data_IF_382820576965
#
_entry.id   IF_382820576965
#
_cell.length_a   1.000
_cell.length_b   1.000
_cell.length_c   1.000
_cell.angle_alpha   90.00
_cell.angle_beta   90.00
_cell.angle_gamma   90.00
#
_symmetry.space_group_name_H-M   'P 1'
#
loop_
_entity.id
_entity.type
_entity.pdbx_description
1 polymer ?
#
# COMPACT_ATOMS: atom_id res chain seq x y z
N UNK A 1 11.22 1.54 -39.90
CA UNK A 1 10.22 2.06 -38.13
C UNK A 1 9.61 1.03 -37.67
N UNK A 2 11.00 0.50 -36.47
CA UNK A 2 10.24 -1.15 -35.55
C UNK A 2 9.65 0.06 -34.65
N UNK A 3 8.28 -0.30 -34.61
CA UNK A 3 7.58 0.06 -33.23
C UNK A 3 8.00 -1.15 -31.96
N UNK A 4 9.12 -0.28 -31.10
CA UNK A 4 9.09 -1.21 -30.40
C UNK A 4 7.99 -1.10 -29.23
N UNK A 5 6.96 -1.82 -29.30
CA UNK A 5 5.68 -2.23 -27.84
C UNK A 5 6.67 -2.72 -26.92
N UNK A 6 6.97 -1.77 -26.22
CA UNK A 6 7.93 -1.96 -24.89
C UNK A 6 6.88 -3.17 -24.05
N UNK A 7 7.03 -4.11 -23.99
CA UNK A 7 6.35 -5.48 -23.69
C UNK A 7 5.54 -4.48 -22.19
N UNK A 8 4.04 -4.88 -22.39
CA UNK A 8 3.23 -3.76 -20.87
C UNK A 8 4.12 -4.79 -19.46
N UNK A 9 4.81 -3.74 -18.64
CA UNK A 9 5.43 -4.42 -17.35
C UNK A 9 4.30 -5.03 -16.70
N UNK A 10 4.02 -6.39 -16.92
CA UNK A 10 2.88 -7.03 -15.90
C UNK A 10 2.98 -7.51 -14.60
N UNK A 11 2.97 -6.35 -13.78
CA UNK A 11 3.42 -6.72 -12.01
C UNK A 11 2.12 -7.30 -11.62
N UNK A 12 2.41 -8.54 -11.35
CA UNK A 12 1.75 -9.83 -10.52
C UNK A 12 1.84 -9.01 -9.59
N UNK A 13 0.86 -8.42 -8.90
CA UNK A 13 0.55 -8.37 -7.07
C UNK A 13 -0.50 -9.56 -6.56
N UNK A 14 0.46 -10.62 -5.62
CA UNK A 14 -0.50 -11.80 -5.20
C UNK A 14 -0.42 -11.16 -3.52
N UNK A 15 -1.87 -10.83 -3.31
CA UNK A 15 -2.39 -10.98 -2.05
C UNK A 15 -1.71 -11.47 -0.76
N UNK A 16 -1.83 -12.86 -0.80
CA UNK A 16 -1.33 -13.82 -0.12
C UNK A 16 0.04 -13.70 0.09
N UNK A 17 0.61 -13.93 -1.13
CA UNK A 17 2.18 -14.20 -0.80
C UNK A 17 2.77 -13.09 -0.27
N UNK A 18 2.40 -11.71 -0.53
CA UNK A 18 3.33 -10.22 -0.40
C UNK A 18 3.25 -10.17 1.46
N UNK A 19 1.58 -10.40 1.63
CA UNK A 19 1.69 -10.28 3.12
C UNK A 19 1.63 -11.30 3.88
N UNK A 20 1.93 -12.12 3.97
CA UNK A 20 2.53 -13.02 4.20
C UNK A 20 3.35 -13.22 5.59
N UNK A 21 2.98 -14.04 6.81
CA UNK A 21 3.88 -14.17 7.72
C UNK A 21 5.72 -14.45 7.56
N UNK A 22 5.68 -14.98 6.12
CA UNK A 22 7.03 -15.27 5.45
C UNK A 22 7.58 -14.26 5.26
N UNK A 23 6.81 -13.36 4.35
CA UNK A 23 7.36 -12.07 3.75
C UNK A 23 7.68 -11.47 5.11
N UNK A 24 6.75 -10.96 5.63
CA UNK A 24 7.23 -10.12 7.01
C UNK A 24 8.42 -10.92 7.96
N UNK A 25 8.24 -12.00 8.18
CA UNK A 25 9.15 -12.87 8.63
C UNK A 25 10.64 -12.52 8.47
N UNK A 26 10.84 -12.59 7.36
CA UNK A 26 11.97 -11.96 6.05
C UNK A 26 12.46 -10.02 6.10
N UNK A 27 11.52 -9.35 6.44
CA UNK A 27 11.53 -7.96 6.92
C UNK A 27 11.70 -7.60 5.87
N UNK A 28 10.64 -7.92 4.53
CA UNK A 28 10.28 -7.54 3.45
C UNK A 28 9.45 -6.64 3.45
N UNK A 29 9.09 -5.50 3.11
CA UNK A 29 7.85 -4.41 3.27
C UNK A 29 6.83 -5.00 1.69
N UNK A 30 5.76 -5.17 1.27
CA UNK A 30 5.17 -5.85 0.66
C UNK A 30 5.60 -5.69 -1.00
N UNK A 31 6.25 -4.11 -1.32
CA UNK A 31 6.38 -3.70 -2.84
C UNK A 31 7.63 -4.57 -2.74
N UNK A 32 8.51 -4.64 -1.87
CA UNK A 32 10.03 -5.50 -1.82
C UNK A 32 9.65 -7.01 -2.37
N UNK A 33 8.48 -7.53 -1.70
CA UNK A 33 8.48 -8.83 -2.16
C UNK A 33 7.59 -8.94 -3.73
N UNK A 34 6.81 -7.62 -4.02
CA UNK A 34 6.48 -8.26 -5.51
C UNK A 34 7.63 -7.62 -6.09
N UNK A 35 8.53 -7.10 -6.08
CA UNK A 35 9.88 -6.92 -6.77
C UNK A 35 10.70 -8.23 -6.78
N UNK A 36 10.84 -8.52 -5.81
CA UNK A 36 11.40 -10.13 -5.56
C UNK A 36 10.94 -10.89 -6.93
N UNK A 37 9.98 -11.19 -6.57
CA UNK A 37 8.49 -12.36 -7.32
C UNK A 37 8.62 -11.88 -8.55
N UNK A 38 8.63 -10.72 -9.19
CA UNK A 38 8.69 -10.14 -10.77
C UNK A 38 9.71 -9.74 -11.54
N UNK A 39 10.36 -9.49 -11.00
CA UNK A 39 12.19 -8.74 -11.57
C UNK A 39 12.38 -7.92 -12.24
N UNK A 40 11.63 -6.72 -11.02
CA UNK A 40 12.02 -5.29 -11.02
C UNK A 40 12.70 -4.58 -9.97
N UNK A 41 13.34 -3.74 -10.52
CA UNK A 41 13.95 -2.70 -8.88
C UNK A 41 13.21 -1.88 -8.60
N UNK A 42 13.04 -2.04 -7.16
CA UNK A 42 11.99 -0.94 -6.48
C UNK A 42 12.25 0.01 -6.01
N UNK A 43 12.05 1.00 -6.24
CA UNK A 43 11.99 2.33 -5.24
C UNK A 43 10.72 3.78 -5.19
N UNK A 44 10.77 3.95 -3.60
CA UNK A 44 9.84 5.18 -3.64
C UNK A 44 10.36 5.93 -3.03
N UNK A 45 9.67 7.04 -3.21
CA UNK A 45 9.26 8.54 -2.66
C UNK A 45 8.11 7.89 -1.16
N UNK A 46 8.94 8.67 -0.02
CA UNK A 46 7.84 8.66 0.76
C UNK A 46 7.39 9.99 1.85
N UNK A 47 6.58 10.87 1.78
CA UNK A 47 6.27 11.70 2.67
C UNK A 47 5.33 11.36 4.23
N UNK A 48 5.89 12.24 5.06
CA UNK A 48 4.93 11.61 6.26
C UNK A 48 4.57 12.70 7.30
N UNK A 49 3.33 12.79 7.12
CA UNK A 49 2.33 13.85 7.98
C UNK A 49 1.31 14.00 8.84
N UNK A 50 1.06 14.12 9.97
CA UNK A 50 -0.01 14.09 10.71
C UNK A 50 -1.31 14.86 10.30
N UNK A 51 -2.77 14.29 10.44
CA UNK A 51 -3.74 15.02 9.86
C UNK A 51 -5.01 14.93 10.93
N UNK A 52 -5.92 15.24 10.55
CA UNK A 52 -7.41 14.97 11.52
C UNK A 52 -7.62 13.82 10.55
N UNK A 53 -8.66 12.92 11.11
CA UNK A 53 -9.54 12.28 11.04
C UNK A 53 -10.52 12.35 10.23
N UNK A 54 -11.20 12.33 9.18
CA UNK A 54 -12.38 12.68 8.81
C UNK A 54 -13.50 11.33 9.08
N UNK A 55 -14.78 11.72 8.53
CA UNK A 55 -15.33 10.69 8.99
C UNK A 55 -15.17 9.05 8.37
N UNK A 56 -14.65 9.16 7.44
CA UNK A 56 -14.55 7.71 6.42
C UNK A 56 -13.30 7.32 7.50
N UNK A 57 -12.44 7.99 7.23
CA UNK A 57 -10.81 7.36 8.55
C UNK A 57 -11.19 6.70 9.61
N UNK A 58 -12.25 7.74 10.50
CA UNK A 58 -12.45 7.40 11.48
C UNK A 58 -12.90 6.11 11.55
N UNK A 59 -14.48 6.00 10.99
CA UNK A 59 -14.99 4.82 10.87
C UNK A 59 -14.04 3.83 10.42
N UNK A 60 -13.44 3.58 9.78
CA UNK A 60 -12.38 2.50 9.13
C UNK A 60 -11.46 2.19 10.22
N UNK A 61 -10.77 3.31 10.85
CA UNK A 61 -9.70 2.60 12.18
C UNK A 61 -10.48 2.87 13.41
N UNK A 62 -11.84 3.03 13.90
CA UNK A 62 -12.87 2.78 15.10
C UNK A 62 -12.01 3.78 15.70
N UNK A 63 -11.73 4.53 15.60
CA UNK A 63 -11.43 6.04 16.37
C UNK A 63 -12.30 7.23 16.03
N UNK A 64 -12.18 8.30 17.22
CA UNK A 64 -13.15 8.98 16.71
C UNK A 64 -13.05 10.07 15.51
N UNK A 65 -13.65 10.61 15.08
CA UNK A 65 -13.79 11.81 14.09
C UNK A 65 -13.31 13.01 14.32
N UNK A 66 -12.15 13.47 13.87
CA UNK A 66 -11.27 14.64 14.62
C UNK A 66 -10.12 13.83 15.13
N UNK A 67 -9.64 12.52 15.22
CA UNK A 67 -8.59 12.11 16.44
C UNK A 67 -7.60 12.24 14.98
N UNK A 68 -6.23 12.39 15.53
CA UNK A 68 -5.16 13.03 14.64
C UNK A 68 -4.41 10.74 13.93
N UNK A 69 -3.99 11.04 13.01
CA UNK A 69 -3.71 10.24 12.39
C UNK A 69 -2.27 10.51 11.70
N UNK A 70 -1.29 9.49 11.95
CA UNK A 70 -0.23 9.72 10.63
C UNK A 70 -0.62 8.85 9.41
N UNK A 71 -0.08 9.70 8.45
CA UNK A 71 -0.28 9.87 7.00
C UNK A 71 1.15 9.73 6.77
N UNK A 72 1.17 8.40 5.55
CA UNK A 72 1.92 8.36 4.87
C UNK A 72 2.06 7.81 3.72
N UNK A 73 2.45 8.75 2.89
CA UNK A 73 1.82 8.89 1.55
C UNK A 73 3.28 7.98 0.46
N UNK A 74 3.04 7.87 -0.40
CA UNK A 74 4.25 6.98 -1.01
C UNK A 74 3.88 7.06 -2.73
N UNK A 75 5.06 7.28 -3.60
CA UNK A 75 4.95 6.89 -4.49
C UNK A 75 6.13 5.96 -5.15
N UNK A 76 5.60 4.67 -5.43
CA UNK A 76 6.22 3.12 -5.67
C UNK A 76 6.50 3.30 -7.27
N UNK A 77 7.58 2.76 -7.29
CA UNK A 77 8.23 2.42 -8.54
C UNK A 77 9.03 1.24 -8.79
N UNK A 78 8.98 0.77 -9.98
CA UNK A 78 9.32 -0.27 -10.74
C UNK A 78 10.07 -0.09 -11.76
N UNK A 79 11.64 -0.53 -11.80
CA UNK A 79 12.59 0.02 -12.69
C UNK A 79 12.37 1.53 -13.06
N UNK A 80 12.53 2.32 -12.22
CA UNK A 80 12.15 4.37 -12.21
C UNK A 80 10.73 4.54 -12.87
N UNK A 81 10.02 3.65 -13.28
CA UNK A 81 8.75 4.09 -13.46
C UNK A 81 7.22 4.11 -12.54
N UNK A 82 7.16 5.29 -12.44
CA UNK A 82 5.96 5.31 -11.47
C UNK A 82 4.83 4.38 -11.91
N UNK A 83 4.08 3.49 -10.49
CA UNK A 83 3.46 1.97 -10.60
C UNK A 83 1.80 2.33 -9.81
N UNK A 84 2.43 2.85 -8.28
CA UNK A 84 1.81 2.83 -7.46
C UNK A 84 1.45 3.98 -6.98
N UNK A 85 0.59 4.90 -6.64
CA UNK A 85 0.21 5.82 -5.42
C UNK A 85 -0.06 5.34 -3.86
N UNK A 86 0.36 5.16 -3.08
CA UNK A 86 -0.01 4.36 -1.68
C UNK A 86 -0.30 5.57 -0.31
N UNK A 87 -1.45 6.10 0.11
CA UNK A 87 -1.45 6.47 1.52
C UNK A 87 -1.90 5.78 2.79
N UNK A 88 -1.05 5.80 3.66
CA UNK A 88 -1.67 4.70 4.47
C UNK A 88 -1.78 5.70 5.59
N UNK A 89 -2.97 5.49 6.39
CA UNK A 89 -3.44 6.33 7.85
C UNK A 89 -2.79 5.17 8.94
N UNK A 90 -2.70 5.59 9.81
CA UNK A 90 -2.74 4.89 10.93
C UNK A 90 -3.14 5.88 12.13
N UNK A 91 -4.11 5.50 13.20
CA UNK A 91 -3.86 6.19 14.78
C UNK A 91 -2.98 6.33 15.32
N UNK A 92 -2.84 8.01 15.58
CA UNK A 92 -1.64 8.20 16.09
C UNK A 92 -1.11 7.46 17.15
N UNK A 93 -2.37 7.21 18.22
CA UNK A 93 -1.87 6.79 19.45
C UNK A 93 -1.03 4.79 18.84
N UNK A 94 -1.15 4.52 17.76
CA UNK A 94 -0.17 3.64 17.56
C UNK A 94 0.79 3.56 16.93
N UNK A 95 1.42 5.41 16.42
CA UNK A 95 2.40 5.37 16.16
C UNK A 95 3.85 6.63 16.65
N UNK A 96 3.22 6.77 18.09
CA UNK A 96 3.60 8.16 18.53
C UNK A 96 4.99 7.60 18.84
N UNK A 97 5.70 8.05 18.47
CA UNK A 97 7.61 7.41 19.34
C UNK A 97 7.81 6.58 18.49
N UNK A 98 7.25 5.75 17.60
CA UNK A 98 7.81 4.67 16.66
C UNK A 98 8.27 4.96 15.56
N UNK A 99 9.41 4.54 14.46
CA UNK A 99 9.97 4.67 13.41
C UNK A 99 8.67 4.81 12.46
N UNK A 100 7.78 4.74 12.45
CA UNK A 100 6.33 4.64 11.65
C UNK A 100 5.86 6.37 11.63
N UNK A 101 6.70 7.11 12.26
CA UNK A 101 6.72 8.23 11.96
C UNK A 101 7.21 8.93 11.10
N UNK A 102 8.64 7.93 10.96
CA UNK A 102 10.05 8.90 10.23
C UNK A 102 9.41 8.45 8.59
N UNK A 103 10.57 8.95 7.31
CA UNK A 103 10.33 8.35 6.09
C UNK A 103 11.13 7.00 6.07
N UNK A 104 11.62 6.84 6.79
CA UNK A 104 12.96 5.14 6.61
C UNK A 104 12.21 4.49 8.07
N UNK A 105 11.27 4.16 7.83
CA UNK A 105 10.99 3.20 8.69
C UNK A 105 11.86 2.16 9.21
N UNK A 106 12.48 1.93 8.17
CA UNK A 106 13.59 0.68 8.46
C UNK A 106 12.81 -0.82 7.67
N UNK A 107 13.59 -1.95 8.19
CA UNK A 107 13.88 -3.32 7.52
C UNK A 107 12.00 -4.13 7.88
N UNK A 108 11.04 -4.13 6.46
CA UNK A 108 9.82 -5.03 7.24
C UNK A 108 8.64 -3.87 7.13
N UNK A 109 8.88 -2.78 7.36
CA UNK A 109 8.28 -0.98 7.12
C UNK A 109 7.40 -1.22 8.20
N UNK A 110 5.90 -0.12 7.80
CA UNK A 110 5.40 0.01 8.80
C UNK A 110 4.78 -1.49 9.79
N UNK A 111 4.55 -2.50 9.37
CA UNK A 111 4.09 -3.83 9.97
C UNK A 111 4.83 -4.31 10.90
N UNK A 112 6.27 -4.32 10.41
CA UNK A 112 6.78 -4.47 11.30
C UNK A 112 7.12 -3.87 12.80
N UNK A 113 7.42 -3.16 12.36
CA UNK A 113 7.13 -1.80 13.68
C UNK A 113 6.23 -1.78 14.52
N UNK A 114 4.64 -2.36 13.67
CA UNK A 114 3.44 -2.47 14.33
C UNK A 114 3.58 -3.69 15.45
N UNK A 115 3.93 -4.84 14.72
CA UNK A 115 4.09 -6.32 15.35
C UNK A 115 5.47 -5.68 16.70
N UNK A 116 6.38 -5.10 16.72
CA UNK A 116 7.61 -4.77 17.98
C UNK A 116 6.87 -3.84 19.04
N UNK A 117 5.94 -3.35 18.47
CA UNK A 117 5.07 -2.25 19.57
C UNK A 117 3.74 -3.15 19.96
N UNK A 118 3.69 -4.56 19.77
CA UNK A 118 2.95 -5.52 20.51
C UNK A 118 1.74 -5.97 19.44
N UNK A 119 1.30 -5.29 18.79
CA UNK A 119 0.13 -5.06 17.75
C UNK A 119 0.35 -5.99 16.49
N UNK A 120 -0.05 -6.98 16.87
CA UNK A 120 0.43 -8.50 16.04
C UNK A 120 -0.82 -8.40 14.94
N UNK A 121 -0.10 -8.61 13.57
CA UNK A 121 -1.01 -8.82 12.94
C UNK A 121 -2.01 -9.73 12.61
N UNK A 122 -3.31 -9.67 12.42
CA UNK A 122 -4.27 -11.04 12.16
C UNK A 122 -4.71 -11.04 10.73
N UNK A 123 -5.59 -9.88 10.20
CA UNK A 123 -5.88 -10.25 8.62
C UNK A 123 -5.91 -8.81 7.91
N UNK A 124 -6.21 -8.97 6.72
CA UNK A 124 -6.15 -8.13 5.80
C UNK A 124 -7.20 -8.11 4.95
N UNK A 125 -8.35 -6.51 4.85
CA UNK A 125 -9.62 -6.58 4.03
C UNK A 125 -8.94 -5.91 2.92
N UNK A 126 -8.99 -6.18 2.03
CA UNK A 126 -8.98 -4.95 0.59
C UNK A 126 -10.10 -5.52 -0.27
N UNK A 127 -10.75 -3.57 -0.25
CA UNK A 127 -12.23 -3.66 -1.54
C UNK A 127 -11.33 -3.05 -2.62
N UNK A 128 -11.34 -3.77 -3.76
CA UNK A 128 -10.74 -3.27 -5.20
C UNK A 128 -11.83 -2.33 -5.99
N UNK A 129 -11.74 -1.57 -6.60
CA UNK A 129 -12.41 -0.84 -7.74
C UNK A 129 -11.71 -0.79 -9.47
N UNK A 130 -12.21 0.29 -9.83
CA UNK A 130 -11.54 0.80 -10.69
C UNK A 130 -12.21 2.06 -11.35
N UNK A 131 -11.61 3.12 -11.61
CA UNK A 131 -11.72 4.59 -12.48
C UNK A 131 -10.97 4.60 -13.16
N UNK A 132 -11.35 6.22 -14.17
CA UNK A 132 -10.25 6.85 -14.52
C UNK A 132 -9.44 7.50 -13.36
N UNK A 133 -8.38 8.02 -13.64
CA UNK A 133 -7.30 8.94 -12.64
C UNK A 133 -7.94 10.24 -12.92
N UNK A 134 -7.72 11.01 -11.70
CA UNK A 134 -7.87 11.91 -11.52
C UNK A 134 -6.75 13.21 -12.00
N UNK A 135 -6.41 13.76 -12.38
CA UNK A 135 -5.18 14.62 -12.73
C UNK A 135 -3.95 15.08 -12.16
N UNK A 136 -4.20 15.11 -10.76
CA UNK A 136 -2.68 14.82 -9.91
C UNK A 136 -1.88 12.85 -10.09
N UNK A 137 -3.34 11.87 -10.18
CA UNK A 137 -2.82 10.96 -10.79
C UNK A 137 -2.39 10.09 -11.63
N UNK A 138 -2.78 10.64 -12.92
CA UNK A 138 -2.71 10.37 -13.94
C UNK A 138 -0.84 11.51 -14.40
N UNK A 139 -0.89 12.48 -13.78
CA UNK A 139 0.72 13.61 -13.89
C UNK A 139 1.70 12.41 -13.36
N UNK A 140 1.37 12.04 -11.84
CA UNK A 140 2.32 11.49 -10.77
C UNK A 140 2.53 9.79 -11.74
N UNK A 141 1.79 9.41 -12.13
CA UNK A 141 2.15 8.05 -12.52
C UNK A 141 2.26 7.53 -14.11
N UNK A 142 2.00 8.96 -14.55
CA UNK A 142 2.78 9.18 -16.17
C UNK A 142 1.70 8.25 -17.00
N UNK A 143 0.61 8.64 -16.86
CA UNK A 143 -0.99 7.62 -17.45
C UNK A 143 -1.54 8.82 -18.50
N UNK A 144 -1.91 8.57 -19.54
CA UNK A 144 -3.13 8.97 -20.17
C UNK A 144 -4.17 9.06 -19.63
N UNK A 145 -5.45 10.25 -19.57
CA UNK A 145 -6.16 10.24 -18.87
C UNK A 145 -6.92 9.25 -19.17
N UNK A 146 -6.95 8.50 -20.33
CA UNK A 146 -8.21 7.80 -20.63
C UNK A 146 -7.63 6.28 -20.00
N UNK A 147 -6.32 5.97 -19.67
CA UNK A 147 -5.90 4.76 -18.88
C UNK A 147 -6.25 4.94 -17.35
N UNK A 148 -7.37 3.71 -17.47
CA UNK A 148 -7.42 3.62 -16.46
C UNK A 148 -6.82 3.07 -14.88
N UNK A 149 -7.35 3.57 -13.58
CA UNK A 149 -6.40 2.63 -12.37
C UNK A 149 -7.08 1.92 -12.11
N UNK A 150 -6.85 1.28 -11.18
CA UNK A 150 -7.23 0.20 -9.97
C UNK A 150 -6.94 1.08 -8.50
N UNK A 151 -8.25 1.28 -7.89
CA UNK A 151 -8.46 1.71 -6.30
C UNK A 151 -8.09 0.20 -5.68
N UNK A 152 -7.01 0.34 -4.52
CA UNK A 152 -7.33 -0.51 -3.49
C UNK A 152 -7.27 0.02 -2.23
N UNK A 153 -8.44 -0.23 -1.24
CA UNK A 153 -8.58 0.11 -0.06
C UNK A 153 -7.96 -0.89 0.73
N UNK A 154 -7.00 -0.91 1.79
CA UNK A 154 -6.93 -2.13 2.22
C UNK A 154 -7.06 -2.06 3.78
N UNK A 155 -7.47 -2.84 4.82
CA UNK A 155 -7.85 -2.15 5.89
C UNK A 155 -6.81 -3.32 6.50
N UNK A 156 -5.53 -3.42 7.83
CA UNK A 156 -4.94 -4.39 8.50
C UNK A 156 -5.82 -4.29 9.89
N UNK A 157 -5.93 -5.43 10.08
CA UNK A 157 -6.84 -5.65 11.16
C UNK A 157 -5.18 -6.34 12.39
N UNK A 158 -5.81 -5.79 13.51
CA UNK A 158 -4.88 -7.43 14.90
C UNK A 158 -5.36 -7.85 14.87
N UNK A 159 -4.45 -9.40 15.79
CA UNK A 159 -4.90 -10.97 16.01
C UNK A 159 -6.54 -10.48 16.74
N UNK A 160 -6.50 -9.63 17.61
CA UNK A 160 -7.71 -8.75 18.39
C UNK A 160 -9.01 -8.44 17.85
N UNK A 161 -8.98 -7.92 16.21
CA UNK A 161 -9.67 -7.93 15.34
C UNK A 161 -9.95 -6.13 15.26
N UNK A 162 -8.89 -5.34 15.80
CA UNK A 162 -8.52 -4.20 16.29
C UNK A 162 -8.23 -3.34 14.28
N UNK A 163 -8.69 -2.70 13.79
CA UNK A 163 -7.81 -1.96 13.09
C UNK A 163 -6.65 -1.00 13.14
N UNK A 164 -5.61 -1.44 12.52
CA UNK A 164 -4.27 -1.12 12.56
C UNK A 164 -4.09 -0.01 11.44
N UNK A 165 -4.00 -0.33 10.71
CA UNK A 165 -3.88 0.68 9.25
C UNK A 165 -5.27 0.73 8.46
N UNK A 166 -5.39 2.17 7.61
CA UNK A 166 -6.33 1.88 6.54
C UNK A 166 -5.10 2.72 5.04
N UNK A 167 -5.15 1.56 4.29
CA UNK A 167 -4.25 2.31 3.21
C UNK A 167 -5.12 2.22 1.68
N UNK A 168 -5.01 3.41 1.14
CA UNK A 168 -5.49 3.52 0.17
C UNK A 168 -4.22 3.38 -1.15
N UNK A 169 -5.07 3.04 -1.98
CA UNK A 169 -3.96 2.79 -3.59
C UNK A 169 -4.17 2.76 -4.66
N UNK A 170 -3.58 3.45 -5.22
CA UNK A 170 -3.94 3.77 -6.93
C UNK A 170 -3.26 3.19 -7.72
N UNK A 171 -3.71 2.33 -8.48
CA UNK A 171 -2.59 1.43 -9.20
C UNK A 171 -2.49 1.80 -10.52
N UNK A 172 -1.71 1.63 -11.81
CA UNK A 172 -1.16 1.84 -13.22
C UNK A 172 -2.32 0.59 -13.76
N UNK A 173 -3.31 0.50 -14.38
CA UNK A 173 -4.01 -0.36 -14.35
C UNK A 173 -3.49 -1.17 -15.96
N UNK A 174 -2.34 -0.53 -16.68
CA UNK A 174 -1.79 -0.71 -17.82
C UNK A 174 -1.00 -1.93 -17.32
N UNK A 175 0.22 -2.04 -15.97
CA UNK A 175 0.91 -2.19 -15.62
C UNK A 175 0.68 -3.25 -14.53
N UNK A 176 -0.44 -3.22 -13.97
CA UNK A 176 -0.77 -3.64 -12.60
C UNK A 176 -1.50 -5.39 -12.89
N UNK A 177 -1.94 -6.60 -12.92
CA UNK A 177 -2.44 -7.53 -12.41
C UNK A 177 -2.74 -7.73 -11.12
N UNK A 178 -3.94 -7.51 -10.30
CA UNK A 178 -3.85 -7.84 -8.99
C UNK A 178 -4.52 -9.67 -8.77
N UNK A 179 -4.06 -10.74 -8.31
CA UNK A 179 -3.97 -12.15 -8.15
C UNK A 179 -4.43 -12.56 -7.17
N UNK A 180 -5.47 -13.15 -6.71
CA UNK A 180 -5.98 -13.61 -5.64
C UNK A 180 -6.02 -15.11 -6.01
N UNK A 181 -5.55 -15.81 -4.84
CA UNK A 181 -5.97 -17.26 -4.44
C UNK A 181 -6.71 -17.63 -3.13
N UNK A 182 -7.45 -18.96 -2.95
CA UNK A 182 -8.22 -19.04 -2.00
C UNK A 182 -8.64 -21.09 -2.29
N UNK A 183 -8.60 -21.58 -1.23
CA UNK A 183 -8.87 -22.93 -1.19
C UNK A 183 -10.26 -22.94 -1.84
N UNK A 184 -10.59 -23.81 -2.28
CA UNK A 184 -12.11 -24.40 -2.74
C UNK A 184 -13.13 -24.65 -1.79
N UNK A 185 -12.47 -24.99 -0.39
CA UNK A 185 -12.62 -25.90 0.52
C UNK A 185 -12.90 -24.79 1.98
#
# INVERSE_FOLDING_TARGET
>A
MVDFVEPASNIQRSSQARLSRAARAENRAAFLADAGANGFVPSASVEVRFEQADARVAEHLAIAEGAEVTVRERVLRADGQAVQLSVSRLSRELTRGTAIEDVETGPGGTYARLEEAGHRLGSFVEQVGARLPNPAEAALLHLSEATPVLTVTRVAHGEDGSPLEINDMVLAADRYQLSYAWPAD
#
